data_IF_900154415199
#
_entry.id   IF_900154415199
#
_cell.length_a   1.000
_cell.length_b   1.000
_cell.length_c   1.000
_cell.angle_alpha   90.00
_cell.angle_beta   90.00
_cell.angle_gamma   90.00
#
_symmetry.space_group_name_H-M   'P 1'
#
loop_
_entity.id
_entity.type
_entity.pdbx_description
1 polymer ?
#
# COMPACT_ATOMS: atom_id res chain seq x y z
N UNK A 1 -14.57 -10.64 -0.24
CA UNK A 1 -13.88 -9.75 -0.38
C UNK A 1 -12.47 -9.98 -1.47
N UNK A 2 -12.43 -8.93 -1.57
CA UNK A 2 -11.41 -8.46 -2.70
C UNK A 2 -9.89 -8.22 -2.42
N UNK A 3 -9.40 -8.41 -3.27
CA UNK A 3 -8.02 -7.50 -3.08
C UNK A 3 -7.24 -7.24 -4.41
N UNK A 4 -6.78 -5.91 -4.43
CA UNK A 4 -6.72 -5.32 -5.72
C UNK A 4 -4.89 -5.19 -5.91
N UNK A 5 -4.28 -6.03 -7.02
CA UNK A 5 -2.60 -5.86 -7.33
C UNK A 5 -2.45 -5.00 -8.19
N UNK A 6 -1.86 -3.74 -7.93
CA UNK A 6 -1.13 -2.77 -9.08
C UNK A 6 0.13 -2.96 -8.41
N UNK A 7 1.51 -3.48 -9.32
CA UNK A 7 2.31 -3.51 -9.17
C UNK A 7 2.91 -3.20 -10.54
N UNK A 8 3.46 -2.15 -10.57
CA UNK A 8 4.16 -1.24 -11.67
C UNK A 8 5.76 -1.76 -11.87
N UNK A 9 5.97 -3.07 -12.33
CA UNK A 9 7.04 -3.93 -12.21
C UNK A 9 6.90 -5.04 -11.30
N UNK A 10 7.54 -5.89 -11.86
CA UNK A 10 7.84 -7.51 -11.37
C UNK A 10 8.37 -7.47 -9.62
N UNK A 11 7.78 -7.67 -9.06
CA UNK A 11 8.60 -7.80 -7.57
C UNK A 11 7.55 -8.57 -6.60
N UNK A 12 8.66 -9.27 -6.03
CA UNK A 12 8.33 -10.61 -5.42
C UNK A 12 7.49 -10.28 -4.09
N UNK A 13 7.30 -8.89 -3.50
CA UNK A 13 6.29 -8.54 -2.75
C UNK A 13 5.05 -8.55 -2.54
N UNK A 14 4.54 -7.98 -3.91
CA UNK A 14 3.32 -7.46 -4.55
C UNK A 14 2.98 -9.48 -4.71
N UNK A 15 3.81 -9.95 -5.37
CA UNK A 15 3.44 -11.60 -4.75
C UNK A 15 2.97 -12.37 -3.32
N UNK A 16 3.89 -11.93 -2.62
CA UNK A 16 4.03 -12.41 -1.23
C UNK A 16 2.51 -11.96 -0.48
N UNK A 17 2.49 -10.29 -0.86
CA UNK A 17 1.28 -10.07 -0.68
C UNK A 17 -0.46 -10.59 -1.09
N UNK A 18 -0.04 -10.55 -2.70
CA UNK A 18 -1.73 -11.90 -3.19
C UNK A 18 -1.77 -13.16 -2.26
N UNK A 19 -0.31 -13.71 -2.18
CA UNK A 19 -0.74 -15.32 -1.37
C UNK A 19 -1.11 -15.22 -0.71
N UNK A 20 -1.02 -14.25 0.39
CA UNK A 20 -1.33 -14.10 1.49
C UNK A 20 -2.97 -13.45 1.84
N UNK A 21 -2.98 -12.12 1.10
CA UNK A 21 -4.44 -11.96 0.92
C UNK A 21 -5.61 -12.97 0.30
N UNK A 22 -4.70 -14.62 -0.21
CA UNK A 22 -5.48 -15.67 -1.22
C UNK A 22 -5.98 -16.36 0.37
N UNK A 23 -4.73 -16.39 1.51
CA UNK A 23 -4.68 -17.53 2.21
C UNK A 23 -5.93 -16.75 3.21
N UNK A 24 -6.16 -15.65 3.37
CA UNK A 24 -6.86 -14.86 4.39
C UNK A 24 -8.43 -15.09 3.91
N UNK A 25 -8.49 -15.61 2.82
CA UNK A 25 -9.89 -16.02 1.72
C UNK A 25 -9.95 -14.85 0.76
N UNK A 26 -9.33 -13.94 0.63
CA UNK A 26 -9.79 -12.55 -0.66
C UNK A 26 -9.32 -13.44 -1.85
N UNK A 27 -10.20 -12.95 -2.91
CA UNK A 27 -10.13 -13.74 -4.31
C UNK A 27 -8.94 -12.31 -4.67
N UNK A 28 -8.33 -12.29 -5.53
CA UNK A 28 -7.28 -11.49 -6.82
C UNK A 28 -7.71 -11.37 -8.18
N UNK A 29 -8.70 -10.18 -7.85
CA UNK A 29 -8.90 -9.88 -9.41
C UNK A 29 -7.72 -9.50 -10.41
N UNK A 30 -7.69 -10.30 -11.63
CA UNK A 30 -7.02 -9.35 -12.20
C UNK A 30 -5.80 -8.23 -11.94
N UNK A 31 -5.22 -9.13 -11.45
CA UNK A 31 -3.87 -8.95 -10.81
C UNK A 31 -2.95 -7.74 -11.40
N UNK A 32 -2.51 -6.46 -11.47
CA UNK A 32 -1.67 -6.09 -12.13
C UNK A 32 0.17 -6.35 -11.60
N UNK A 33 0.72 -6.67 -12.42
CA UNK A 33 2.24 -7.52 -11.98
C UNK A 33 3.33 -7.08 -12.77
N UNK A 34 3.26 -5.93 -14.07
CA UNK A 34 4.47 -5.33 -15.46
C UNK A 34 4.33 -4.27 -15.06
N UNK A 35 5.42 -4.20 -15.76
CA UNK A 35 6.08 -2.72 -16.01
C UNK A 35 5.11 -1.97 -16.86
N UNK A 36 4.08 -2.64 -17.55
CA UNK A 36 3.58 -1.62 -18.64
C UNK A 36 2.39 -2.00 -18.74
N UNK A 37 1.42 -2.23 -17.99
CA UNK A 37 -0.33 -2.02 -17.96
C UNK A 37 -0.81 -0.77 -18.86
N UNK A 38 -1.51 -1.58 -19.46
CA UNK A 38 -2.30 -0.36 -20.83
C UNK A 38 -3.28 0.65 -20.02
N UNK A 39 -3.42 1.53 -20.44
CA UNK A 39 -4.71 2.56 -19.65
C UNK A 39 -6.19 1.75 -19.45
N UNK A 40 -6.39 0.82 -20.27
CA UNK A 40 -7.38 -0.08 -20.08
C UNK A 40 -7.73 -1.06 -18.62
N UNK A 41 -6.74 -1.84 -18.66
CA UNK A 41 -6.07 -2.46 -17.31
C UNK A 41 -6.26 -1.35 -16.32
N UNK A 42 -5.60 -0.10 -16.26
CA UNK A 42 -5.62 0.50 -15.11
C UNK A 42 -7.17 1.17 -15.55
N UNK A 43 -7.78 1.61 -15.58
CA UNK A 43 -9.29 1.96 -15.69
C UNK A 43 -10.36 0.87 -15.09
N UNK A 44 -9.80 -0.09 -15.36
CA UNK A 44 -10.83 -1.57 -14.94
C UNK A 44 -9.90 -1.91 -13.54
N UNK A 45 -8.73 -1.46 -13.31
CA UNK A 45 -8.35 -1.91 -11.83
C UNK A 45 -8.93 -1.24 -10.73
N UNK A 46 -9.07 0.53 -11.00
CA UNK A 46 -10.05 1.02 -10.68
C UNK A 46 -11.66 1.35 -10.10
N UNK A 47 -11.96 1.01 -11.40
CA UNK A 47 -13.21 0.88 -11.27
C UNK A 47 -14.07 -0.17 -10.40
N UNK A 48 -13.02 -0.91 -10.04
CA UNK A 48 -13.89 -2.46 -9.00
C UNK A 48 -13.15 -1.93 -7.55
N UNK A 49 -14.54 -2.54 -6.65
CA UNK A 49 -14.68 -2.67 -5.69
C UNK A 49 -13.36 -3.45 -4.60
N UNK A 50 -11.64 -3.04 -4.26
CA UNK A 50 -11.21 -3.54 -3.36
C UNK A 50 -11.22 -3.06 -2.19
N UNK A 51 -11.19 -4.51 -1.31
CA UNK A 51 -10.97 -4.09 0.15
C UNK A 51 -9.90 -3.78 0.34
N UNK A 52 -8.59 -4.52 0.22
CA UNK A 52 -7.70 -4.75 0.57
C UNK A 52 -6.99 -4.29 -0.97
N UNK A 53 -5.60 -3.01 -1.16
CA UNK A 53 -4.84 -2.75 -2.02
C UNK A 53 -3.56 -2.46 -1.75
N UNK A 54 -3.20 -3.25 -2.92
CA UNK A 54 -1.66 -3.12 -3.02
C UNK A 54 -1.19 -2.40 -4.11
N UNK A 55 -0.43 -1.14 -3.75
CA UNK A 55 0.07 -0.02 -4.66
C UNK A 55 1.57 -0.60 -5.04
N UNK A 56 2.49 -0.72 -5.58
CA UNK A 56 3.93 -0.82 -5.80
C UNK A 56 4.25 -0.33 -7.12
N UNK A 57 5.84 0.30 -7.15
CA UNK A 57 6.06 0.89 -8.27
C UNK A 57 7.44 2.04 -7.46
N UNK A 58 8.26 2.45 -8.65
CA UNK A 58 8.60 4.04 -8.23
C UNK A 58 7.81 4.80 -7.71
N UNK A 59 8.09 5.32 -6.96
CA UNK A 59 7.24 6.82 -6.36
C UNK A 59 8.29 7.59 -5.87
N UNK A 60 7.61 9.19 -6.39
CA UNK A 60 8.08 10.62 -5.69
C UNK A 60 6.93 11.15 -5.55
N UNK A 61 6.90 11.98 -4.89
CA UNK A 61 5.67 13.22 -4.44
C UNK A 61 4.58 12.74 -3.99
N UNK A 62 3.84 12.34 -5.83
CA UNK A 62 2.36 12.07 -5.82
C UNK A 62 2.09 11.05 -6.57
N UNK A 63 3.36 10.91 -7.57
CA UNK A 63 3.49 9.79 -8.77
C UNK A 63 3.62 8.14 -8.24
N UNK A 64 3.13 7.58 -8.47
CA UNK A 64 3.40 6.04 -8.73
C UNK A 64 3.86 5.76 -10.14
N UNK A 65 5.13 5.17 -10.83
CA UNK A 65 5.60 4.94 -12.24
C UNK A 65 6.05 4.05 -12.19
N UNK A 66 6.01 3.18 -13.52
CA UNK A 66 7.22 2.14 -13.67
C UNK A 66 8.33 2.64 -13.99
N UNK A 67 9.66 2.01 -14.03
CA UNK A 67 11.60 2.48 -14.33
C UNK A 67 11.31 3.20 -15.15
N UNK A 68 10.55 2.98 -16.33
CA UNK A 68 10.86 3.52 -17.72
C UNK A 68 10.43 5.25 -17.59
N UNK A 69 9.23 5.13 -16.29
CA UNK A 69 8.08 6.61 -16.64
C UNK A 69 7.02 6.50 -17.59
N UNK A 70 7.20 6.05 -18.20
CA UNK A 70 6.16 5.58 -19.54
C UNK A 70 4.59 5.32 -18.87
N UNK A 71 4.76 4.72 -17.94
CA UNK A 71 3.24 4.12 -17.32
C UNK A 71 3.24 5.53 -15.67
N UNK A 72 2.20 6.20 -16.03
CA UNK A 72 2.26 6.90 -14.54
C UNK A 72 0.73 7.49 -13.55
N UNK A 73 0.67 7.14 -12.63
CA UNK A 73 -0.49 7.13 -11.72
C UNK A 73 0.07 8.43 -10.36
N UNK A 74 -1.15 9.33 -10.91
CA UNK A 74 -0.69 10.77 -10.36
C UNK A 74 -1.97 10.78 -9.39
N UNK A 75 -1.59 11.03 -7.66
CA UNK A 75 -2.80 10.76 -6.67
C UNK A 75 -2.80 12.41 -6.35
N UNK A 76 -4.54 13.14 -5.90
CA UNK A 76 -5.01 14.39 -6.18
C UNK A 76 -6.30 13.69 -4.99
N UNK A 77 -6.62 14.67 -4.24
CA UNK A 77 -7.72 14.72 -3.15
C UNK A 77 -8.72 14.08 -3.74
N UNK A 78 -9.07 14.26 -4.95
CA UNK A 78 -9.97 14.09 -5.83
C UNK A 78 -10.51 13.11 -7.21
N UNK A 79 -9.27 13.00 -6.76
CA UNK A 79 -8.92 12.25 -8.50
C UNK A 79 -7.66 10.96 -8.42
N UNK A 80 -7.38 10.34 -9.76
CA UNK A 80 -6.72 9.50 -9.98
C UNK A 80 -6.14 9.85 -11.37
N UNK A 81 -4.91 10.52 -12.10
CA UNK A 81 -4.89 10.63 -13.28
C UNK A 81 -3.78 9.52 -13.68
N UNK A 82 -4.17 9.23 -14.95
CA UNK A 82 -3.45 7.58 -15.10
C UNK A 82 -3.23 8.08 -16.62
N UNK A 83 -1.71 7.63 -16.82
CA UNK A 83 -1.18 7.54 -18.10
C UNK A 83 -0.34 6.13 -18.64
N UNK A 84 -0.59 6.00 -19.73
CA UNK A 84 -0.03 4.74 -19.96
C UNK A 84 0.58 5.14 -21.63
N UNK A 85 2.08 5.00 -21.94
CA UNK A 85 2.64 5.48 -23.46
C UNK A 85 1.64 6.75 -23.87
N UNK A 86 0.91 7.04 -24.93
CA UNK A 86 0.36 8.34 -25.17
C UNK A 86 -1.08 8.39 -24.92
N UNK A 87 -1.33 7.45 -23.89
CA UNK A 87 -3.10 7.66 -24.23
C UNK A 87 -2.98 8.05 -22.34
N UNK A 88 -4.29 9.06 -22.12
CA UNK A 88 -4.12 9.23 -20.50
C UNK A 88 -5.47 9.51 -20.61
N UNK A 89 -6.30 8.79 -19.02
CA UNK A 89 -7.65 9.47 -18.33
C UNK A 89 -7.17 10.56 -16.96
N UNK A 90 -8.54 10.54 -16.54
CA UNK A 90 -8.81 11.18 -15.04
C UNK A 90 -10.14 9.89 -14.84
N UNK A 91 -9.62 9.69 -13.87
CA UNK A 91 -10.82 9.17 -12.79
C UNK A 91 -11.41 10.08 -11.50
N UNK A 92 -12.34 10.36 -11.22
CA UNK A 92 -12.37 11.73 -10.26
C UNK A 92 -13.83 10.64 -9.33
N UNK A 93 -13.48 10.84 -7.93
CA UNK A 93 -14.12 10.49 -6.83
C UNK A 93 -15.27 10.68 -6.89
N UNK A 94 -16.22 9.70 -6.84
CA UNK A 94 -17.76 9.69 -7.07
C UNK A 94 -18.26 9.56 -8.25
N UNK A 95 -17.57 9.36 -9.10
CA UNK A 95 -18.13 8.82 -10.39
C UNK A 95 -17.71 7.15 -10.80
N UNK A 96 -18.58 6.75 -11.59
CA UNK A 96 -18.53 5.40 -11.89
C UNK A 96 -17.56 4.72 -12.08
N UNK A 97 -16.27 5.75 -12.83
CA UNK A 97 -14.83 4.95 -13.09
C UNK A 97 -13.63 4.88 -11.72
N UNK A 98 -14.20 5.71 -10.90
CA UNK A 98 -13.47 5.18 -9.44
C UNK A 98 -14.14 4.49 -8.12
N UNK A 99 -14.18 3.52 -8.59
CA UNK A 99 -15.67 2.58 -7.44
C UNK A 99 -14.35 1.90 -6.52
N UNK A 100 -12.72 2.30 -6.63
CA UNK A 100 -12.34 1.69 -5.46
C UNK A 100 -13.09 2.48 -3.69
N UNK A 101 -12.80 1.54 -3.08
CA UNK A 101 -12.73 2.31 -1.47
C UNK A 101 -12.76 1.30 -0.66
N UNK A 102 -11.06 1.22 -0.43
CA UNK A 102 -10.50 0.55 0.35
C UNK A 102 -10.29 0.51 1.61
N UNK A 103 -10.49 -0.47 2.57
CA UNK A 103 -10.28 -0.50 4.11
C UNK A 103 -8.80 -0.46 4.35
N UNK A 104 -7.92 -1.04 3.38
CA UNK A 104 -6.24 -0.83 3.44
C UNK A 104 -5.91 -0.89 1.84
N UNK A 105 -4.80 0.70 2.69
CA UNK A 105 -3.79 0.25 1.53
C UNK A 105 -2.32 0.18 1.48
N UNK A 106 -1.65 -0.92 1.30
CA UNK A 106 -0.13 -1.04 1.20
C UNK A 106 0.61 -0.49 0.32
N UNK A 107 1.37 0.17 0.60
CA UNK A 107 2.79 0.83 -0.10
C UNK A 107 3.91 0.06 -0.06
N UNK A 108 3.90 -0.85 -1.24
CA UNK A 108 5.00 -1.88 -1.61
C UNK A 108 5.96 -1.06 -2.44
N UNK A 109 6.71 -2.49 -2.54
CA UNK A 109 7.84 -1.73 -3.57
C UNK A 109 8.87 -0.42 -3.51
N UNK A 110 8.84 0.60 -3.77
CA UNK A 110 9.70 1.49 -3.73
C UNK A 110 8.91 3.30 -3.76
N UNK A 111 8.02 2.66 -3.09
CA UNK A 111 6.60 3.18 -2.37
C UNK A 111 6.61 3.70 -0.77
N UNK A 112 6.04 5.37 -0.85
CA UNK A 112 6.43 5.60 0.89
C UNK A 112 5.28 6.41 1.09
N UNK A 113 5.03 6.58 2.35
CA UNK A 113 4.13 7.79 3.62
C UNK A 113 4.95 8.76 3.76
N UNK A 114 6.13 9.29 3.08
CA UNK A 114 6.80 10.62 3.25
C UNK A 114 6.33 11.82 3.10
N UNK A 115 5.61 11.87 2.02
CA UNK A 115 4.65 12.72 1.94
C UNK A 115 3.58 12.79 2.64
N UNK A 116 2.95 13.95 3.79
CA UNK A 116 2.21 13.97 4.56
C UNK A 116 0.80 14.61 4.09
N UNK A 117 1.32 15.58 3.20
CA UNK A 117 -0.28 16.33 1.85
C UNK A 117 -0.39 15.14 1.42
N UNK A 118 0.15 14.53 0.46
CA UNK A 118 -0.21 13.42 -0.23
C UNK A 118 -0.99 12.36 0.48
N UNK A 119 -0.84 12.13 1.66
CA UNK A 119 -1.41 11.13 2.63
C UNK A 119 -2.33 11.46 3.18
N UNK A 120 -2.59 12.90 3.33
CA UNK A 120 -3.88 13.31 3.85
C UNK A 120 -4.98 13.32 2.78
N UNK A 121 -4.40 13.90 1.13
CA UNK A 121 -4.99 13.92 -0.02
C UNK A 121 -5.71 12.37 -0.08
N UNK A 122 -4.90 11.30 -0.27
CA UNK A 122 -5.11 9.88 0.00
C UNK A 122 -6.69 9.47 1.02
N UNK A 123 -6.35 10.05 2.40
CA UNK A 123 -7.81 9.94 3.11
C UNK A 123 -8.86 10.71 2.61
N UNK A 124 -8.72 11.70 1.75
CA UNK A 124 -9.60 12.33 1.15
C UNK A 124 -10.26 11.10 0.03
N UNK A 125 -9.05 10.74 -1.19
CA UNK A 125 -9.63 10.09 -1.93
C UNK A 125 -10.58 8.88 -2.01
N UNK A 126 -10.10 7.85 -1.39
CA UNK A 126 -10.39 6.72 -0.62
C UNK A 126 -11.24 6.88 0.48
N UNK A 127 -11.30 7.90 1.20
CA UNK A 127 -12.22 7.72 2.52
C UNK A 127 -11.31 7.08 3.93
N UNK A 128 -11.96 6.52 5.06
CA UNK A 128 -11.75 6.02 6.09
C UNK A 128 -10.85 4.86 6.02
N UNK A 129 -9.48 4.35 6.12
CA UNK A 129 -8.79 3.36 5.74
C UNK A 129 -7.21 3.31 6.44
N UNK A 130 -6.96 2.29 6.51
CA UNK A 130 -5.36 1.93 7.28
C UNK A 130 -4.28 2.08 5.71
N UNK A 131 -3.65 3.03 6.02
CA UNK A 131 -2.58 3.26 5.21
C UNK A 131 -1.04 2.11 5.74
N UNK A 132 -0.58 1.26 4.91
CA UNK A 132 0.79 0.99 5.69
C UNK A 132 1.74 0.76 4.48
N UNK A 133 3.30 1.08 4.88
CA UNK A 133 4.26 1.04 4.19
C UNK A 133 5.49 1.59 5.18
N UNK A 134 6.44 2.52 4.31
CA UNK A 134 7.80 3.05 4.93
C UNK A 134 7.50 4.56 5.09
N UNK A 135 7.97 5.56 5.77
CA UNK A 135 8.09 6.61 5.75
C UNK A 135 9.33 7.37 5.06
N UNK A 136 9.83 7.51 4.62
CA UNK A 136 11.03 7.81 3.78
C UNK A 136 11.96 7.33 2.35
N UNK A 137 12.38 5.81 3.28
CA UNK A 137 13.24 5.44 2.65
C UNK A 137 12.90 3.24 2.34
N UNK A 138 12.32 3.16 1.12
CA UNK A 138 12.28 2.01 0.57
C UNK A 138 12.77 1.00 0.91
N UNK A 139 11.96 -0.19 0.91
CA UNK A 139 13.08 -1.86 0.75
C UNK A 139 11.76 -2.54 0.65
N UNK A 140 11.86 -3.04 -1.07
CA UNK A 140 10.80 -4.49 -0.96
C UNK A 140 10.96 -5.52 -0.14
N UNK A 141 12.25 -6.22 -0.22
CA UNK A 141 12.60 -6.83 0.76
C UNK A 141 12.21 -6.97 2.30
N UNK A 142 11.88 -5.92 2.58
CA UNK A 142 11.76 -5.45 3.88
C UNK A 142 10.57 -5.69 4.11
N UNK A 143 9.29 -5.39 3.02
CA UNK A 143 8.06 -5.77 2.62
C UNK A 143 7.58 -6.97 2.98
N UNK A 144 8.73 -7.57 1.98
CA UNK A 144 8.37 -9.08 1.81
C UNK A 144 8.35 -10.12 3.17
N UNK A 145 9.79 -9.41 3.72
CA UNK A 145 9.74 -10.26 4.73
C UNK A 145 8.40 -10.00 6.20
N UNK A 146 8.23 -8.51 6.28
CA UNK A 146 6.89 -8.31 6.56
C UNK A 146 5.90 -9.11 6.98
N UNK A 147 5.31 -9.30 5.09
CA UNK A 147 4.71 -10.22 4.68
C UNK A 147 4.24 -11.45 4.90
N UNK A 148 5.87 -12.54 5.57
CA UNK A 148 6.42 -13.62 5.48
C UNK A 148 7.49 -14.55 5.30
N UNK A 149 7.94 -13.74 4.35
CA UNK A 149 9.21 -14.27 3.76
C UNK A 149 10.61 -14.00 4.51
N UNK A 150 11.57 -14.39 3.77
CA UNK A 150 12.72 -14.35 4.55
C UNK A 150 13.00 -14.59 5.98
N UNK A 151 13.96 -13.86 6.76
CA UNK A 151 14.19 -13.81 7.85
C UNK A 151 12.68 -13.84 8.89
N UNK A 152 11.47 -13.70 8.24
CA UNK A 152 10.14 -13.41 9.47
C UNK A 152 9.35 -14.92 8.56
N UNK A 153 9.88 -15.40 7.99
CA UNK A 153 8.96 -16.70 7.48
C UNK A 153 8.83 -17.58 9.06
N UNK A 154 7.83 -18.24 9.16
CA UNK A 154 7.87 -18.74 10.17
C UNK A 154 7.01 -17.93 11.71
N UNK A 155 7.09 -16.95 11.45
CA UNK A 155 7.43 -15.92 12.46
C UNK A 155 6.19 -15.05 13.04
N UNK A 156 5.74 -13.80 14.27
CA UNK A 156 4.37 -13.30 13.95
C UNK A 156 4.28 -12.42 12.99
N UNK A 157 4.35 -12.62 11.40
CA UNK A 157 4.40 -11.78 10.62
C UNK A 157 2.98 -11.45 10.15
N UNK A 158 2.92 -9.70 9.03
CA UNK A 158 1.79 -9.33 9.11
C UNK A 158 0.64 -10.60 9.23
N UNK A 159 0.47 -11.10 8.23
CA UNK A 159 -0.86 -12.30 7.70
C UNK A 159 -1.50 -12.55 8.72
N UNK A 160 0.39 -13.63 9.26
CA UNK A 160 -0.31 -14.08 10.99
C UNK A 160 -1.07 -13.51 11.55
N UNK A 161 -0.98 -12.21 11.68
CA UNK A 161 -1.34 -11.19 13.06
C UNK A 161 -2.96 -11.13 13.01
N UNK A 162 -3.51 -10.40 11.25
CA UNK A 162 -4.55 -10.51 10.97
C UNK A 162 -5.50 -11.20 10.21
N UNK A 163 -4.81 -13.01 10.72
CA UNK A 163 -5.54 -13.93 10.14
C UNK A 163 -6.97 -14.23 11.01
N UNK A 164 -7.58 -13.58 12.36
CA UNK A 164 -8.63 -13.80 13.39
C UNK A 164 -9.23 -12.30 12.97
N UNK A 165 -8.73 -10.97 12.70
CA UNK A 165 -9.00 -9.90 13.02
C UNK A 165 -8.93 -8.76 12.06
N UNK A 166 -9.12 -8.41 11.17
CA UNK A 166 -9.03 -7.49 10.10
C UNK A 166 -10.09 -6.04 10.01
N UNK A 167 -9.81 -5.97 11.25
CA UNK A 167 -10.28 -4.31 11.65
C UNK A 167 -8.97 -3.35 11.33
N UNK A 168 -9.57 -2.10 10.74
CA UNK A 168 -8.47 -0.79 10.41
C UNK A 168 -7.31 -0.63 11.80
N UNK A 169 -7.85 -0.68 12.82
CA UNK A 169 -7.10 -0.48 14.09
C UNK A 169 -5.86 -2.18 14.33
N UNK A 170 -6.41 -3.42 13.93
CA UNK A 170 -5.55 -4.11 13.85
C UNK A 170 -4.98 -4.67 13.16
N UNK A 171 -4.86 -4.32 11.50
CA UNK A 171 -4.24 -3.82 10.06
C UNK A 171 -3.07 -2.94 10.55
N UNK A 172 -3.35 -1.73 11.21
CA UNK A 172 -2.46 -0.99 11.46
C UNK A 172 -1.00 -1.46 12.85
N UNK A 173 -1.52 -1.70 13.75
CA UNK A 173 -1.29 -2.37 15.15
C UNK A 173 -0.45 -3.69 14.48
N UNK A 174 -1.06 -4.58 13.82
CA UNK A 174 -0.31 -5.75 12.90
C UNK A 174 1.31 -5.42 11.95
N UNK A 175 1.12 -4.62 11.07
CA UNK A 175 1.81 -3.64 10.60
C UNK A 175 3.05 -3.53 11.57
N UNK A 176 2.98 -2.29 12.30
CA UNK A 176 3.80 -1.90 13.44
C UNK A 176 4.53 -2.79 14.23
N UNK A 177 3.51 -4.09 14.76
CA UNK A 177 4.44 -4.93 15.80
C UNK A 177 5.08 -5.58 15.17
N UNK A 178 4.71 -6.15 13.59
CA UNK A 178 5.60 -7.19 12.65
C UNK A 178 6.94 -6.07 12.39
N UNK A 179 7.07 -4.31 12.09
CA UNK A 179 7.88 -4.13 11.83
C UNK A 179 8.86 -3.68 12.88
N UNK A 180 8.39 -4.00 14.41
CA UNK A 180 9.04 -3.82 15.67
C UNK A 180 9.74 -5.29 16.12
N UNK A 181 9.05 -6.50 15.51
CA UNK A 181 9.99 -7.84 15.69
C UNK A 181 10.97 -7.93 14.93
N UNK A 182 11.12 -7.08 13.94
CA UNK A 182 11.74 -7.26 12.36
C UNK A 182 13.03 -6.67 12.83
N UNK A 183 13.16 -5.11 13.03
CA UNK A 183 13.81 -3.76 13.05
C UNK A 183 13.97 -3.49 14.02
N UNK A 184 12.82 -2.96 15.53
CA UNK A 184 13.05 -2.42 16.57
C UNK A 184 14.40 -2.20 17.20
N UNK A 185 14.89 -1.47 17.51
CA UNK A 185 16.12 -0.85 18.10
C UNK A 185 16.99 -0.85 17.11
N UNK A 186 16.70 -1.19 15.72
CA UNK A 186 17.89 -1.19 14.39
C UNK A 186 18.01 0.06 13.87
N UNK A 187 19.08 0.10 13.15
CA UNK A 187 19.38 0.84 11.87
C UNK A 187 18.21 0.97 11.17
N UNK A 188 17.34 0.37 10.68
CA UNK A 188 16.25 0.24 10.13
C UNK A 188 15.14 0.63 10.47
N UNK A 189 14.63 1.06 11.67
CA UNK A 189 13.69 1.27 12.54
C UNK A 189 12.72 2.38 12.16
N UNK A 190 13.53 3.41 11.81
CA UNK A 190 12.98 4.81 11.75
C UNK A 190 12.36 4.95 10.23
N UNK A 191 12.49 3.64 9.34
CA UNK A 191 11.69 3.51 7.96
C UNK A 191 10.02 3.23 8.14
N UNK A 192 9.91 2.46 9.24
CA UNK A 192 8.92 2.08 9.00
C UNK A 192 7.52 2.81 9.39
N UNK A 193 6.49 3.04 9.10
CA UNK A 193 5.37 4.21 9.29
C UNK A 193 4.03 3.10 8.78
N UNK A 194 2.64 3.60 9.96
CA UNK A 194 1.62 3.19 9.10
C UNK A 194 0.64 4.47 9.57
N UNK A 195 -0.63 4.77 8.95
CA UNK A 195 -1.50 5.70 8.92
C UNK A 195 -2.77 4.81 9.56
N UNK A 196 -3.54 4.87 10.99
CA UNK A 196 -4.94 4.35 11.01
C UNK A 196 -6.11 4.89 10.02
N UNK A 197 -7.15 4.28 10.10
CA UNK A 197 -8.12 4.88 9.71
C UNK A 197 -8.80 6.58 9.88
N UNK A 198 -8.32 6.83 11.07
CA UNK A 198 -8.77 8.03 12.01
C UNK A 198 -7.73 9.04 10.99
N UNK A 199 -6.44 8.52 10.18
CA UNK A 199 -5.54 9.47 10.04
C UNK A 199 -4.31 9.72 10.74
N UNK A 200 -4.17 9.22 11.52
CA UNK A 200 -3.23 9.19 13.15
C UNK A 200 -1.85 7.80 12.43
N UNK A 201 -0.70 8.60 12.39
CA UNK A 201 0.14 7.93 11.81
C UNK A 201 0.94 7.53 13.47
N UNK A 202 1.69 6.53 12.88
CA UNK A 202 2.52 5.38 13.71
C UNK A 202 3.72 5.31 13.14
N UNK A 203 4.64 5.20 13.96
CA UNK A 203 6.09 5.32 13.18
C UNK A 203 6.89 3.59 14.57
N UNK A 204 7.90 3.74 14.37
CA UNK A 204 8.92 3.54 15.22
C UNK A 204 9.90 4.07 15.84
N UNK A 205 10.40 3.95 17.50
CA UNK A 205 11.05 4.90 17.67
C UNK A 205 11.73 4.10 18.98
N UNK A 206 13.52 4.15 19.07
CA UNK A 206 14.09 3.27 20.25
C UNK A 206 13.22 1.54 20.16
N UNK A 207 12.63 0.99 19.39
CA UNK A 207 12.68 -0.05 19.73
C UNK A 207 10.83 -0.27 19.92
N UNK A 208 9.86 1.22 19.84
CA UNK A 208 8.86 1.06 20.61
C UNK A 208 7.67 1.60 19.31
N UNK A 209 6.41 1.25 19.19
CA UNK A 209 5.69 1.77 18.52
C UNK A 209 5.06 3.04 19.19
N UNK A 210 5.16 3.79 18.43
CA UNK A 210 4.59 5.12 19.14
C UNK A 210 3.82 6.04 18.27
N UNK A 211 3.09 6.88 18.68
CA UNK A 211 1.69 7.92 18.21
C UNK A 211 2.72 8.84 17.44
N UNK A 212 2.96 9.08 16.54
CA UNK A 212 3.75 10.63 15.71
C UNK A 212 2.93 11.57 15.56
N UNK A 213 2.31 11.83 14.78
CA UNK A 213 1.28 13.15 14.09
C UNK A 213 -0.18 12.10 13.49
N UNK A 214 -1.25 13.86 13.95
CA UNK A 214 -2.36 13.13 12.94
C UNK A 214 -1.82 14.42 11.98
N UNK A 215 -2.80 13.51 10.83
CA UNK A 215 -3.08 13.64 9.14
C UNK A 215 -3.65 14.23 8.88
N UNK A 216 -4.88 14.35 9.17
CA UNK A 216 -6.32 14.28 8.39
C UNK A 216 -7.37 13.87 9.45
#
# INVERSE_FOLDING_TARGET
MRVGILSLGSRGDASTFQAGAVALGFTATAPIKKSAPTLAELKDFFAHDHEWLYLGGHFGGRELSNDAGDVTLTFHADRIELASGKESATLRRGSADLGVVPRLVLWGGCSTLGNNQLVADLGVLFGAHAMLGFRDVTGWKMVDAALGKGFLAGKKHFFTRVAADSTPAVLTDAWMQTAKLGWGGGTEEHRFAAVDDTGQRWVLRDGRVVKDKKLF
#
